data_IF_897484516148
#
_entry.id   IF_897484516148
#
_cell.length_a   1.000
_cell.length_b   1.000
_cell.length_c   1.000
_cell.angle_alpha   90.00
_cell.angle_beta   90.00
_cell.angle_gamma   90.00
#
_symmetry.space_group_name_H-M   'P 1'
#
loop_
_entity.id
_entity.type
_entity.pdbx_description
1 polymer ?
#
# COMPACT_ATOMS: atom_id res chain seq x y z
N UNK A 1 10.65 3.13 -27.34
CA UNK A 1 11.10 1.78 -26.89
C UNK A 1 11.14 3.14 -25.34
N UNK A 2 11.15 4.11 -25.21
CA UNK A 2 11.59 4.86 -24.01
C UNK A 2 10.00 5.30 -23.69
N UNK A 3 9.34 5.60 -24.84
CA UNK A 3 8.36 5.87 -24.04
C UNK A 3 7.13 5.09 -23.76
N UNK A 4 7.47 3.85 -23.89
CA UNK A 4 6.73 2.60 -23.32
C UNK A 4 6.75 2.67 -22.13
N UNK A 5 8.19 2.76 -21.58
CA UNK A 5 8.45 2.62 -20.24
C UNK A 5 8.19 3.78 -19.10
N UNK A 6 7.81 4.67 -19.79
CA UNK A 6 7.78 6.31 -19.11
C UNK A 6 6.34 5.86 -18.90
N UNK A 7 5.49 5.27 -19.56
CA UNK A 7 4.33 5.44 -19.51
C UNK A 7 3.45 4.10 -18.49
N UNK A 8 4.77 2.99 -18.05
CA UNK A 8 4.71 1.76 -17.60
C UNK A 8 4.43 2.28 -16.16
N UNK A 9 5.73 3.24 -16.09
CA UNK A 9 6.45 3.95 -14.94
C UNK A 9 5.55 4.73 -14.00
N UNK A 10 4.57 5.47 -14.93
CA UNK A 10 3.16 6.29 -14.35
C UNK A 10 2.36 5.69 -14.12
N UNK A 11 2.14 4.59 -15.03
CA UNK A 11 1.01 3.54 -14.35
C UNK A 11 0.76 3.10 -12.83
N UNK A 12 2.11 2.54 -12.71
CA UNK A 12 2.88 2.07 -11.50
C UNK A 12 2.64 3.24 -10.66
N UNK A 13 3.18 4.30 -10.81
CA UNK A 13 3.46 5.76 -9.47
C UNK A 13 1.55 5.77 -8.95
N UNK A 14 0.83 5.87 -10.36
CA UNK A 14 -0.33 6.47 -10.06
C UNK A 14 -1.48 5.24 -9.19
N UNK A 15 -0.94 4.38 -9.63
CA UNK A 15 -1.58 2.67 -8.64
C UNK A 15 -1.13 2.79 -6.96
N UNK A 16 0.08 3.02 -6.65
CA UNK A 16 0.49 3.06 -5.70
C UNK A 16 0.21 4.22 -4.76
N UNK A 17 -0.01 5.78 -5.75
CA UNK A 17 -0.90 6.74 -4.60
C UNK A 17 -2.45 6.33 -4.79
N UNK A 18 -3.13 5.82 -5.38
CA UNK A 18 -4.25 5.17 -5.57
C UNK A 18 -4.21 3.70 -4.15
N UNK A 19 -3.35 3.12 -4.05
CA UNK A 19 -3.40 2.25 -2.59
C UNK A 19 -3.14 3.06 -1.62
N UNK A 20 -2.54 3.80 -1.47
CA UNK A 20 -2.08 4.75 -0.17
C UNK A 20 -3.22 5.69 0.29
N UNK A 21 -3.98 5.75 -0.87
CA UNK A 21 -5.21 6.35 -0.22
C UNK A 21 -6.17 5.92 0.29
N UNK A 22 -6.65 4.71 -0.51
CA UNK A 22 -7.56 4.05 -0.23
C UNK A 22 -7.28 3.05 1.04
N UNK A 23 -5.86 3.09 1.28
CA UNK A 23 -5.71 2.69 2.77
C UNK A 23 -6.11 3.89 3.93
N UNK A 24 -5.60 5.09 3.87
CA UNK A 24 -6.12 5.86 4.50
C UNK A 24 -7.65 6.24 4.64
N UNK A 25 -8.03 5.93 3.90
CA UNK A 25 -10.48 6.34 4.08
C UNK A 25 -10.21 5.10 4.79
N UNK A 26 -9.36 3.55 4.25
CA UNK A 26 -9.90 2.46 5.58
C UNK A 26 -9.64 2.43 6.45
N UNK A 27 -8.48 3.10 6.60
CA UNK A 27 -7.87 3.63 8.52
C UNK A 27 -9.16 4.26 9.18
N UNK A 28 -9.35 5.83 8.30
CA UNK A 28 -10.43 6.27 8.88
C UNK A 28 -11.59 5.78 8.94
N UNK A 29 -11.96 4.86 8.38
CA UNK A 29 -13.41 4.18 8.74
C UNK A 29 -13.31 2.97 9.70
N UNK A 30 -12.15 3.15 9.55
CA UNK A 30 -11.86 1.53 10.86
C UNK A 30 -12.24 0.02 10.24
N UNK A 31 -11.42 0.40 9.13
CA UNK A 31 -11.76 -0.76 8.32
C UNK A 31 -10.49 -1.84 8.03
N UNK A 32 -10.09 -2.06 9.02
CA UNK A 32 -8.46 -2.87 9.18
C UNK A 32 -8.37 -3.97 7.80
N UNK A 33 -9.26 -4.42 7.91
CA UNK A 33 -9.34 -6.11 7.54
C UNK A 33 -8.96 -5.68 5.73
N UNK A 34 -10.29 -4.29 5.01
CA UNK A 34 -9.82 -4.08 3.93
C UNK A 34 -8.73 -3.56 3.62
N UNK A 35 -8.14 -2.78 4.39
CA UNK A 35 -6.36 -2.29 4.62
C UNK A 35 -5.76 -3.49 4.43
N UNK A 36 -5.60 -4.80 4.74
CA UNK A 36 -4.95 -5.96 4.55
C UNK A 36 -5.11 -6.60 3.31
N UNK A 37 -6.25 -6.63 2.99
CA UNK A 37 -6.55 -7.03 1.69
C UNK A 37 -6.08 -6.40 0.63
N UNK A 38 -6.70 -5.18 0.25
CA UNK A 38 -6.14 -4.44 -0.74
C UNK A 38 -4.54 -4.20 -0.31
N UNK A 39 -3.37 -4.59 0.39
CA UNK A 39 -2.21 -4.13 0.22
C UNK A 39 -1.63 -5.59 -0.21
N UNK A 40 -2.26 -7.05 0.20
CA UNK A 40 -2.09 -7.75 -0.14
C UNK A 40 -2.02 -8.12 -1.79
N UNK A 41 -3.60 -7.43 -2.27
CA UNK A 41 -3.49 -7.65 -3.84
C UNK A 41 -3.01 -6.68 -4.54
N UNK A 42 -2.20 -5.99 -3.84
CA UNK A 42 -1.28 -4.97 -4.42
C UNK A 42 0.19 -5.38 -4.31
N UNK A 43 0.71 -6.25 -3.57
CA UNK A 43 1.92 -6.97 -3.60
C UNK A 43 1.53 -8.15 -4.56
N UNK A 44 0.57 -8.79 -5.14
CA UNK A 44 0.45 -9.86 -5.51
C UNK A 44 0.01 -9.64 -6.74
N UNK A 45 -0.16 -8.04 -7.20
CA UNK A 45 -0.15 -7.44 -8.55
C UNK A 45 1.44 -7.10 -9.26
N UNK A 46 1.92 -6.42 -8.53
CA UNK A 46 3.26 -5.85 -8.76
C UNK A 46 4.39 -7.17 -9.05
N UNK A 47 3.93 -8.27 -8.25
CA UNK A 47 4.85 -9.53 -7.95
C UNK A 47 4.94 -10.14 -9.61
N UNK A 48 3.71 -10.21 -9.60
CA UNK A 48 2.64 -11.06 -11.22
C UNK A 48 3.40 -9.75 -12.32
N UNK A 49 3.29 -8.52 -12.52
CA UNK A 49 3.12 -8.02 -13.28
C UNK A 49 4.60 -7.58 -14.14
N UNK A 50 5.15 -6.84 -12.73
CA UNK A 50 6.60 -5.92 -13.21
C UNK A 50 7.65 -6.78 -11.84
N UNK A 51 7.02 -7.92 -11.38
CA UNK A 51 8.18 -8.69 -10.59
C UNK A 51 8.59 -7.84 -9.53
N UNK A 52 8.00 -6.75 -8.63
CA UNK A 52 8.33 -6.30 -8.20
C UNK A 52 7.77 -6.19 -6.47
N UNK A 53 8.04 -4.76 -5.67
CA UNK A 53 7.84 -4.81 -4.58
C UNK A 53 6.82 -3.18 -4.09
N UNK A 54 6.27 -3.19 -3.45
CA UNK A 54 5.56 -1.66 -3.18
C UNK A 54 6.63 -0.68 -2.75
N UNK A 55 6.33 0.21 -2.83
CA UNK A 55 7.12 1.50 -2.48
C UNK A 55 7.61 1.59 -1.10
N UNK A 56 8.26 2.04 -0.68
CA UNK A 56 8.80 1.79 0.73
C UNK A 56 7.80 2.69 1.19
N UNK A 57 7.12 4.13 0.60
CA UNK A 57 6.22 4.79 1.22
C UNK A 57 4.97 4.09 1.73
N UNK A 58 4.93 3.31 0.74
CA UNK A 58 3.23 2.58 0.84
C UNK A 58 3.70 1.26 1.77
N UNK A 59 4.70 0.50 1.84
CA UNK A 59 5.26 -0.28 3.10
C UNK A 59 4.96 0.60 4.40
N UNK A 60 5.59 1.59 4.54
CA UNK A 60 5.57 2.56 5.71
C UNK A 60 3.93 3.01 6.14
N UNK A 61 3.14 3.39 4.98
CA UNK A 61 1.98 3.53 5.38
C UNK A 61 1.18 2.22 5.88
N UNK A 62 1.34 1.40 5.18
CA UNK A 62 0.65 -0.12 5.37
C UNK A 62 1.04 -0.27 6.95
N UNK A 63 2.29 0.00 7.56
CA UNK A 63 3.06 -0.94 8.71
C UNK A 63 1.96 -0.13 10.00
N UNK A 64 2.45 1.32 9.36
CA UNK A 64 1.56 2.30 10.29
C UNK A 64 0.46 1.93 10.56
N UNK A 65 -0.55 1.93 10.08
CA UNK A 65 -2.36 1.98 9.76
C UNK A 65 -2.46 0.34 10.50
N UNK A 66 -1.54 -0.36 10.37
CA UNK A 66 -2.17 -2.09 10.71
C UNK A 66 -1.61 -1.94 11.87
N UNK A 67 0.22 -2.13 12.43
CA UNK A 67 1.01 -2.11 13.23
C UNK A 67 1.11 -1.32 14.33
N UNK A 68 0.77 -0.03 13.93
CA UNK A 68 1.25 1.20 14.84
C UNK A 68 -0.28 1.05 15.96
N UNK A 69 -1.17 0.66 15.35
CA UNK A 69 -2.27 0.44 16.84
C UNK A 69 -1.95 -0.64 17.26
N UNK A 70 -1.43 -2.02 17.46
CA UNK A 70 -0.81 -2.75 18.30
C UNK A 70 -0.01 -2.09 19.29
N UNK A 71 0.85 -1.36 18.27
CA UNK A 71 2.22 -0.82 19.33
C UNK A 71 1.64 0.71 20.54
N UNK A 72 0.64 0.94 20.05
CA UNK A 72 -0.13 2.26 21.14
C UNK A 72 -0.70 1.07 22.18
N UNK A 73 -1.65 0.29 21.91
CA UNK A 73 -2.17 -0.66 22.96
C UNK A 73 -0.76 -1.13 24.05
N UNK A 74 0.08 -1.70 23.18
CA UNK A 74 1.23 -2.15 24.11
C UNK A 74 1.96 -1.23 25.14
N UNK A 75 1.92 -0.12 24.72
CA UNK A 75 2.29 1.24 25.06
C UNK A 75 1.46 1.86 26.46
N UNK A 76 0.46 1.43 26.01
CA UNK A 76 -0.78 1.79 27.26
C UNK A 76 -0.57 0.93 28.45
N UNK A 77 -0.56 0.07 28.56
CA UNK A 77 0.21 -1.19 29.22
C UNK A 77 1.37 -1.09 30.42
#
# INVERSE_FOLDING_TARGET
AIWLAESGLRQETAREDMVRCAMRVYSAAGRRRDIVELYSGHMHHLREQVNGVPEPETRRLYERLVEGRLNRVLVER
#
